data_IF_026336901654
#
_entry.id   IF_026336901654
#
_cell.length_a   1.000
_cell.length_b   1.000
_cell.length_c   1.000
_cell.angle_alpha   90.00
_cell.angle_beta   90.00
_cell.angle_gamma   90.00
#
_symmetry.space_group_name_H-M   'P 1'
#
loop_
_entity.id
_entity.type
_entity.pdbx_description
1 polymer ?
#
# COMPACT_ATOMS: atom_id res chain seq x y z
N UNK A 1 -36.11 -5.33 3.21
CA UNK A 1 -34.63 -4.56 2.75
C UNK A 1 -34.78 -3.60 4.37
N UNK A 2 -34.89 -3.83 5.63
CA UNK A 2 -35.27 -2.42 6.49
C UNK A 2 -34.06 -2.95 7.58
N UNK A 3 -33.61 -4.80 7.59
CA UNK A 3 -33.17 -5.00 8.83
C UNK A 3 -31.51 -4.78 8.75
N UNK A 4 -30.93 -4.44 7.72
CA UNK A 4 -29.40 -4.41 7.21
C UNK A 4 -28.82 -3.13 7.79
N UNK A 5 -29.89 -2.47 7.66
CA UNK A 5 -29.74 -0.83 8.14
C UNK A 5 -29.47 -0.66 9.69
N UNK A 6 -30.20 -1.02 10.28
CA UNK A 6 -30.15 -0.84 11.54
C UNK A 6 -29.33 -1.50 12.55
N UNK A 7 -28.47 -2.23 11.80
CA UNK A 7 -27.22 -2.76 12.18
C UNK A 7 -25.96 -1.97 11.95
N UNK A 8 -25.89 -1.17 10.92
CA UNK A 8 -24.60 -0.36 10.77
C UNK A 8 -25.25 0.88 11.71
N UNK A 9 -26.58 1.10 11.90
CA UNK A 9 -26.43 2.57 13.02
C UNK A 9 -26.23 2.22 13.88
N UNK A 10 -26.35 0.97 14.71
CA UNK A 10 -26.04 0.28 15.96
C UNK A 10 -24.56 0.47 16.46
N UNK A 11 -23.66 -0.09 15.35
CA UNK A 11 -22.16 0.19 15.84
C UNK A 11 -22.26 1.22 15.55
N UNK A 12 -22.60 2.60 14.82
CA UNK A 12 -21.95 3.82 15.02
C UNK A 12 -22.24 5.07 16.36
N UNK A 13 -23.31 4.35 16.85
CA UNK A 13 -23.88 4.99 17.98
C UNK A 13 -23.05 4.54 19.26
N UNK A 14 -22.63 3.31 19.78
CA UNK A 14 -21.76 2.60 20.62
C UNK A 14 -20.43 3.44 20.46
N UNK A 15 -19.85 4.24 18.82
CA UNK A 15 -18.65 4.69 18.66
C UNK A 15 -19.40 6.39 19.42
N UNK A 16 -20.29 6.69 19.43
CA UNK A 16 -20.63 7.82 20.00
C UNK A 16 -19.96 7.89 20.85
N UNK A 17 -20.51 7.13 22.19
CA UNK A 17 -19.87 7.15 23.86
C UNK A 17 -18.66 7.24 24.34
N UNK A 18 -17.46 7.08 23.06
CA UNK A 18 -16.46 6.99 23.59
C UNK A 18 -15.28 8.76 22.94
N UNK A 19 -14.81 9.18 24.26
CA UNK A 19 -13.85 10.65 23.50
C UNK A 19 -13.26 10.36 22.34
N UNK A 20 -13.70 11.10 21.16
CA UNK A 20 -13.01 10.74 19.87
C UNK A 20 -11.16 10.52 19.94
N UNK A 21 -10.67 10.91 20.71
CA UNK A 21 -9.00 10.03 20.80
C UNK A 21 -9.29 8.91 20.85
N UNK A 22 -9.99 7.90 21.94
CA UNK A 22 -9.83 6.83 22.04
C UNK A 22 -10.41 5.77 20.72
N UNK A 23 -11.39 6.17 19.81
CA UNK A 23 -11.59 5.73 18.80
C UNK A 23 -10.43 6.07 17.61
N UNK A 24 -10.11 7.09 17.60
CA UNK A 24 -8.88 7.40 16.51
C UNK A 24 -7.81 6.59 17.40
N UNK A 25 -7.27 6.57 18.32
CA UNK A 25 -6.15 5.49 18.67
C UNK A 25 -6.34 3.88 18.58
N UNK A 26 -7.52 3.76 18.16
CA UNK A 26 -8.17 1.97 18.28
C UNK A 26 -8.18 1.70 16.63
N UNK A 27 -8.37 3.05 15.56
CA UNK A 27 -8.01 2.58 14.25
C UNK A 27 -6.53 2.90 14.39
N UNK A 28 -5.60 3.67 14.42
CA UNK A 28 -4.32 3.84 14.22
C UNK A 28 -3.72 2.94 14.32
N UNK A 29 -4.19 2.23 15.80
CA UNK A 29 -3.61 0.64 16.10
C UNK A 29 -4.12 -0.66 14.91
N UNK A 30 -5.40 -0.41 15.06
CA UNK A 30 -5.50 -1.40 13.18
C UNK A 30 -4.89 -1.02 12.61
N UNK A 31 -4.79 0.24 11.68
CA UNK A 31 -4.25 0.75 10.71
C UNK A 31 -2.91 0.40 10.70
N UNK A 32 -2.24 0.49 11.56
CA UNK A 32 -0.33 0.98 12.23
C UNK A 32 -0.17 -0.77 11.40
N UNK A 33 -1.08 -2.10 12.09
CA UNK A 33 -0.49 -3.34 12.38
C UNK A 33 -1.05 -3.71 10.30
N UNK A 34 -2.28 -3.33 10.09
CA UNK A 34 -2.48 -3.75 8.86
C UNK A 34 -1.36 -3.10 7.37
N UNK A 35 -0.44 -2.16 7.79
CA UNK A 35 0.48 -1.36 7.29
C UNK A 35 1.32 -2.60 6.99
N UNK A 36 2.10 -2.82 8.42
CA UNK A 36 3.01 -3.64 8.73
C UNK A 36 2.45 -5.01 8.47
N UNK A 37 1.91 -6.04 7.98
CA UNK A 37 1.29 -7.03 7.44
C UNK A 37 1.62 -6.66 6.03
N UNK A 38 1.47 -5.28 5.31
CA UNK A 38 1.62 -5.19 4.09
C UNK A 38 2.73 -5.44 3.50
N UNK A 39 3.48 -4.41 4.64
CA UNK A 39 4.81 -4.60 4.55
C UNK A 39 5.80 -5.48 4.28
N UNK A 40 5.97 -7.20 5.01
CA UNK A 40 5.76 -8.13 5.07
C UNK A 40 5.08 -9.08 3.76
N UNK A 41 4.10 -8.64 3.26
CA UNK A 41 3.67 -9.49 2.38
C UNK A 41 4.44 -8.61 0.97
N UNK A 42 4.81 -7.56 1.01
CA UNK A 42 5.78 -7.07 -0.61
C UNK A 42 7.52 -7.64 0.11
N UNK A 43 7.66 -7.50 0.62
CA UNK A 43 9.03 -8.44 1.55
C UNK A 43 8.99 -10.11 0.78
N UNK A 44 7.77 -10.86 1.28
CA UNK A 44 7.93 -12.15 1.02
C UNK A 44 7.71 -12.03 -1.08
N UNK A 45 6.88 -11.29 -1.31
CA UNK A 45 6.54 -11.38 -2.71
C UNK A 45 8.00 -11.13 -3.31
N UNK A 46 8.27 -9.65 -3.35
CA UNK A 46 9.99 -9.80 -3.85
C UNK A 46 10.65 -10.74 -3.59
N UNK A 47 10.86 -11.54 -2.42
CA UNK A 47 11.96 -13.03 -2.34
C UNK A 47 10.83 -14.38 -3.48
N UNK A 48 10.03 -13.68 -3.06
CA UNK A 48 9.03 -14.88 -4.11
C UNK A 48 9.42 -15.33 -5.47
N UNK A 49 9.61 -14.01 -6.29
CA UNK A 49 9.71 -13.60 -7.45
C UNK A 49 11.65 -13.73 -7.72
N UNK A 50 12.13 -12.58 -6.54
CA UNK A 50 14.00 -13.00 -6.59
C UNK A 50 14.33 -14.63 -7.13
N UNK A 51 13.79 -15.21 -6.04
CA UNK A 51 14.06 -17.11 -5.84
C UNK A 51 13.59 -17.76 -7.10
N UNK A 52 12.32 -17.22 -7.62
CA UNK A 52 11.60 -18.30 -8.55
C UNK A 52 12.76 -17.85 -9.70
N UNK A 53 12.48 -16.35 -9.80
CA UNK A 53 14.13 -16.29 -11.15
C UNK A 53 15.39 -16.74 -11.05
N UNK A 54 16.22 -17.24 -9.69
CA UNK A 54 17.50 -17.30 -9.17
C UNK A 54 17.14 -19.07 -9.60
N UNK A 55 15.87 -19.99 -9.28
CA UNK A 55 15.75 -21.12 -8.92
C UNK A 55 15.70 -21.69 -10.91
N UNK A 56 14.81 -20.64 -11.91
CA UNK A 56 14.87 -21.07 -13.59
C UNK A 56 16.20 -21.16 -14.09
N UNK A 57 16.69 -21.12 -13.31
CA UNK A 57 18.51 -20.07 -14.13
C UNK A 57 19.41 -21.18 -13.48
N UNK A 58 19.26 -21.96 -12.54
CA UNK A 58 20.52 -22.75 -12.03
C UNK A 58 21.23 -23.90 -12.93
N UNK A 59 20.70 -23.36 -14.25
CA UNK A 59 21.85 -24.39 -14.97
C UNK A 59 23.26 -23.19 -15.84
N UNK A 60 23.86 -22.90 -15.23
CA UNK A 60 25.16 -22.21 -15.96
C UNK A 60 25.38 -20.75 -16.48
N UNK A 61 25.85 -20.09 -15.92
CA UNK A 61 26.95 -19.00 -16.09
C UNK A 61 26.43 -18.09 -17.28
N UNK A 62 25.70 -17.60 -17.30
CA UNK A 62 24.90 -16.65 -18.16
C UNK A 62 25.20 -15.81 -17.68
N UNK A 63 26.08 -14.88 -17.14
CA UNK A 63 25.93 -13.33 -16.41
C UNK A 63 25.03 -12.23 -17.57
N UNK A 64 25.15 -12.70 -18.87
CA UNK A 64 24.66 -11.14 -19.23
C UNK A 64 23.00 -11.74 -19.19
N UNK A 65 22.26 -12.49 -19.07
CA UNK A 65 20.96 -12.91 -18.84
C UNK A 65 20.44 -12.01 -17.69
N UNK A 66 20.95 -11.54 -16.14
CA UNK A 66 21.04 -11.05 -15.16
C UNK A 66 20.72 -9.50 -15.86
N UNK A 67 21.27 -8.84 -17.25
CA UNK A 67 21.49 -7.67 -17.32
C UNK A 67 20.08 -7.19 -18.33
N UNK A 68 19.46 -8.42 -18.52
CA UNK A 68 17.85 -8.00 -19.55
C UNK A 68 16.48 -8.24 -18.17
N UNK A 69 16.57 -9.35 -17.10
CA UNK A 69 15.53 -9.08 -16.26
C UNK A 69 15.11 -8.05 -15.56
N UNK A 70 16.34 -6.89 -14.89
CA UNK A 70 15.21 -5.85 -14.53
C UNK A 70 14.53 -5.09 -16.26
N UNK A 71 15.12 -4.91 -17.17
CA UNK A 71 14.39 -4.75 -18.85
C UNK A 71 12.88 -5.39 -18.74
N UNK A 72 12.96 -6.64 -18.50
CA UNK A 72 11.72 -7.48 -18.66
C UNK A 72 10.99 -7.33 -17.29
N UNK A 73 11.83 -7.00 -16.02
CA UNK A 73 10.57 -6.45 -14.96
C UNK A 73 9.74 -5.33 -14.75
N UNK A 74 10.63 -4.28 -15.25
CA UNK A 74 10.19 -3.04 -15.77
C UNK A 74 9.23 -3.06 -16.88
N UNK A 75 8.99 -3.77 -17.73
CA UNK A 75 8.37 -4.13 -19.01
C UNK A 75 6.75 -4.54 -18.87
N UNK A 76 7.21 -5.62 -17.54
CA UNK A 76 5.70 -6.33 -17.20
C UNK A 76 5.57 -5.23 -16.32
N UNK A 77 5.84 -4.43 -14.93
CA UNK A 77 5.93 -3.27 -14.50
C UNK A 77 4.71 -2.16 -15.27
N UNK A 78 5.45 -2.06 -16.14
CA UNK A 78 5.32 -0.90 -17.25
C UNK A 78 3.31 -1.37 -18.36
N UNK A 79 3.15 -2.35 -18.48
CA UNK A 79 2.01 -3.32 -18.94
C UNK A 79 1.20 -3.47 -17.62
N UNK A 80 1.47 -3.71 -16.61
CA UNK A 80 0.35 -3.84 -15.61
C UNK A 80 -0.47 -2.60 -15.16
N UNK A 81 0.81 -1.26 -14.63
CA UNK A 81 0.26 -0.07 -14.83
C UNK A 81 -0.69 0.63 -15.79
N UNK A 82 -0.22 0.32 -17.00
CA UNK A 82 -1.01 1.01 -18.17
C UNK A 82 -2.53 0.29 -18.41
N UNK A 83 -2.55 -1.19 -18.53
CA UNK A 83 -3.15 -1.91 -18.73
C UNK A 83 -4.68 -2.11 -17.72
N UNK A 84 -4.15 -2.48 -16.33
CA UNK A 84 -4.92 -2.69 -15.25
C UNK A 84 -5.19 -1.39 -14.50
N UNK A 85 -4.41 -1.22 -14.03
CA UNK A 85 -4.33 0.44 -13.23
C UNK A 85 -4.87 1.43 -14.13
N UNK A 86 -4.52 1.88 -15.15
CA UNK A 86 -4.97 2.67 -15.84
C UNK A 86 -4.84 4.32 -15.36
N UNK A 87 -4.13 4.13 -14.32
CA UNK A 87 -4.26 5.72 -13.80
C UNK A 87 -2.23 5.89 -13.38
N UNK A 88 -2.29 7.28 -13.24
CA UNK A 88 -0.88 7.64 -13.07
C UNK A 88 0.05 7.31 -11.79
N UNK A 89 0.65 6.06 -11.55
CA UNK A 89 1.36 5.73 -10.51
C UNK A 89 3.38 6.41 -10.76
N UNK A 90 2.72 7.70 -10.09
CA UNK A 90 3.91 8.72 -9.54
C UNK A 90 4.59 8.34 -8.43
N UNK A 91 6.04 8.40 -8.65
CA UNK A 91 6.59 8.34 -6.76
C UNK A 91 5.89 8.28 -5.44
N UNK A 92 5.90 7.31 -5.06
CA UNK A 92 5.06 7.33 -3.93
C UNK A 92 4.54 8.62 -2.87
N UNK A 93 5.95 8.97 -2.13
CA UNK A 93 5.61 10.07 -1.37
C UNK A 93 5.26 11.06 -1.85
N UNK A 94 5.67 11.39 -3.06
CA UNK A 94 5.18 13.00 -3.72
C UNK A 94 3.78 12.86 -3.67
N UNK A 95 3.23 11.28 -4.00
CA UNK A 95 1.75 11.05 -4.26
C UNK A 95 0.82 11.10 -2.86
N UNK A 96 1.71 10.86 -1.66
CA UNK A 96 1.14 10.68 -0.14
C UNK A 96 1.30 12.52 -0.17
N UNK A 97 2.17 13.52 -0.13
CA UNK A 97 2.45 14.80 -0.03
C UNK A 97 0.87 15.53 -0.75
N UNK A 98 0.70 15.03 -1.86
CA UNK A 98 0.05 15.67 -3.28
C UNK A 98 -1.43 15.48 -3.02
N UNK A 99 -1.62 14.14 -2.13
CA UNK A 99 -2.78 13.58 -1.21
C UNK A 99 -3.25 14.74 -0.33
N UNK A 100 -2.41 14.59 0.47
CA UNK A 100 -2.49 15.49 1.51
C UNK A 100 -2.60 16.98 1.62
N UNK A 101 -1.72 17.50 0.17
CA UNK A 101 -1.69 19.44 0.12
C UNK A 101 -3.03 19.34 -0.65
N UNK A 102 -3.81 18.62 -1.85
CA UNK A 102 -4.28 18.84 -2.48
C UNK A 102 -5.63 18.44 -2.92
N UNK A 103 -6.23 17.21 -2.14
CA UNK A 103 -7.13 16.07 -1.96
C UNK A 103 -7.66 15.47 -0.57
N UNK A 104 -7.51 16.65 0.22
CA UNK A 104 -7.94 16.31 1.43
C UNK A 104 -7.70 14.63 2.48
N UNK A 105 -5.88 14.39 1.43
CA UNK A 105 -5.78 13.22 2.21
C UNK A 105 -6.79 11.69 1.52
N UNK A 106 -7.43 11.75 0.93
CA UNK A 106 -8.09 10.72 -0.24
C UNK A 106 -7.13 10.06 -1.26
N UNK A 107 -6.78 9.46 -0.80
CA UNK A 107 -6.22 8.01 -1.38
C UNK A 107 -6.82 7.08 -2.02
N UNK A 108 -7.01 7.02 -3.35
CA UNK A 108 -8.17 5.93 -4.56
C UNK A 108 -7.60 4.72 -3.59
N UNK A 109 -8.57 3.86 -3.51
CA UNK A 109 -8.86 2.23 -3.31
C UNK A 109 -7.66 1.02 -3.68
N UNK A 110 -7.60 1.19 -5.18
CA UNK A 110 -6.71 0.22 -5.77
C UNK A 110 -5.52 0.62 -5.57
N UNK A 111 -5.19 1.92 -5.05
CA UNK A 111 -3.01 2.63 -4.76
C UNK A 111 -3.17 1.46 -3.56
N UNK A 112 -3.56 0.87 -2.74
CA UNK A 112 -3.57 -0.46 -2.07
C UNK A 112 -2.92 -1.18 -2.38
N UNK A 113 -3.13 -1.89 -3.66
CA UNK A 113 -2.39 -3.26 -3.69
C UNK A 113 -1.92 -2.68 -5.34
N UNK A 114 -1.71 -2.09 -6.07
CA UNK A 114 -1.29 -1.73 -7.15
C UNK A 114 0.19 -1.52 -6.78
N UNK A 115 0.55 -0.70 -6.40
CA UNK A 115 1.70 -0.28 -5.74
C UNK A 115 2.95 -1.61 -5.22
N UNK A 116 1.84 -2.06 -4.71
CA UNK A 116 2.44 -3.56 -4.51
C UNK A 116 3.10 -4.27 -4.79
N UNK A 117 2.26 -4.64 -6.07
CA UNK A 117 1.78 -5.80 -7.48
C UNK A 117 3.13 -4.81 -8.28
N UNK A 118 2.50 -4.06 -8.33
CA UNK A 118 3.70 -3.22 -9.69
C UNK A 118 5.33 -2.83 -8.80
N UNK A 119 5.51 -2.96 -7.37
CA UNK A 119 6.95 -2.79 -7.52
C UNK A 119 7.31 -4.06 -7.11
N UNK A 120 6.16 -5.04 -6.95
CA UNK A 120 7.21 -6.63 -6.49
C UNK A 120 7.48 -7.13 -7.84
N UNK A 121 6.98 -6.89 -9.19
CA UNK A 121 7.44 -6.87 -10.21
C UNK A 121 9.06 -6.01 -10.61
N UNK A 122 8.92 -4.69 -10.49
CA UNK A 122 10.30 -4.05 -10.62
C UNK A 122 11.20 -4.34 -9.39
N UNK A 123 11.26 -4.27 -8.37
CA UNK A 123 11.92 -5.06 -7.31
C UNK A 123 12.78 -7.04 -7.49
N UNK A 124 11.64 -7.42 -7.52
CA UNK A 124 11.86 -8.38 -7.93
C UNK A 124 12.68 -9.45 -8.82
N UNK A 125 13.06 -8.45 -10.03
CA UNK A 125 13.38 -8.80 -11.06
C UNK A 125 14.72 -8.14 -11.04
N UNK A 126 14.86 -7.67 -10.26
CA UNK A 126 16.59 -7.03 -9.74
C UNK A 126 16.45 -5.38 -10.23
N UNK A 127 15.33 -5.02 -10.28
CA UNK A 127 15.61 -3.43 -10.65
C UNK A 127 16.22 -2.17 -9.87
N UNK A 128 16.85 -1.34 -9.51
CA UNK A 128 17.61 -0.72 -8.48
C UNK A 128 16.52 0.63 -8.40
N UNK A 129 15.42 -0.45 -7.12
CA UNK A 129 14.36 0.60 -6.78
C UNK A 129 14.40 -0.05 -5.24
N UNK A 130 14.16 0.86 -4.18
CA UNK A 130 13.81 0.63 -3.04
C UNK A 130 12.35 0.53 -2.46
N UNK A 131 12.02 -0.53 -1.59
CA UNK A 131 10.71 -0.90 -1.75
C UNK A 131 10.15 -0.02 -0.68
N UNK A 132 10.89 1.28 -0.39
CA UNK A 132 10.31 2.25 0.74
C UNK A 132 9.05 3.20 0.40
N UNK A 133 9.22 3.77 -0.94
CA UNK A 133 8.28 4.27 -1.81
C UNK A 133 7.41 3.89 -2.04
N UNK A 134 6.44 2.24 -2.29
CA UNK A 134 5.82 2.05 -2.82
C UNK A 134 5.02 1.47 -1.27
N UNK A 135 5.58 0.82 -0.33
CA UNK A 135 5.27 0.74 0.99
C UNK A 135 4.62 1.66 1.95
N UNK A 136 5.18 2.64 1.95
CA UNK A 136 5.16 3.89 2.37
C UNK A 136 3.39 4.95 2.02
N UNK A 137 3.29 4.69 0.36
CA UNK A 137 2.41 4.76 -0.24
C UNK A 137 0.88 3.79 0.24
N UNK A 138 0.89 2.60 0.03
CA UNK A 138 0.56 1.40 0.34
C UNK A 138 -0.28 1.62 2.00
N UNK A 139 0.31 2.04 3.27
CA UNK A 139 0.32 2.65 4.00
C UNK A 139 -0.64 3.24 4.52
N UNK A 140 -0.10 4.42 3.54
CA UNK A 140 -0.90 5.87 3.63
C UNK A 140 -2.25 5.36 3.06
N UNK A 141 -2.31 4.87 1.62
CA UNK A 141 -3.63 4.14 1.39
C UNK A 141 -4.39 3.21 2.53
N UNK A 142 -3.96 2.71 2.60
CA UNK A 142 -4.93 1.86 3.63
C UNK A 142 -5.53 2.51 4.71
N UNK A 143 -4.34 3.54 5.64
CA UNK A 143 -4.99 4.77 6.33
C UNK A 143 -6.29 6.01 6.12
N UNK A 144 -5.83 6.27 4.98
CA UNK A 144 -6.98 6.92 3.99
C UNK A 144 -7.86 6.14 3.75
N UNK A 145 -8.39 5.15 3.38
CA UNK A 145 -9.29 4.59 3.11
C UNK A 145 -10.23 3.84 3.98
N UNK A 146 -9.61 3.73 5.14
CA UNK A 146 -10.50 3.42 6.43
C UNK A 146 -10.99 4.64 6.70
N UNK A 147 -10.13 5.64 6.78
CA UNK A 147 -10.86 7.30 7.22
C UNK A 147 -11.86 7.24 6.45
N UNK A 148 -11.67 7.05 5.24
CA UNK A 148 -13.26 7.50 4.09
C UNK A 148 -14.09 6.12 3.89
N UNK A 149 -13.70 5.36 4.41
CA UNK A 149 -15.00 4.33 5.15
C UNK A 149 -15.90 4.80 5.94
N UNK A 150 -15.33 5.34 6.87
CA UNK A 150 -15.87 5.75 8.34
C UNK A 150 -16.14 7.66 8.17
N UNK A 151 -16.14 8.22 7.15
CA UNK A 151 -16.38 9.32 7.18
C UNK A 151 -15.94 9.98 8.29
N UNK A 152 -14.55 10.01 8.50
CA UNK A 152 -13.75 11.07 9.02
C UNK A 152 -13.83 12.23 8.48
N UNK A 153 -13.28 13.36 9.32
CA UNK A 153 -12.68 14.41 9.12
C UNK A 153 -11.61 14.50 8.38
N UNK A 154 -11.41 15.65 7.22
CA UNK A 154 -9.79 15.87 7.08
C UNK A 154 -8.91 15.58 7.72
N UNK A 155 -8.61 15.87 9.18
CA UNK A 155 -7.54 16.35 10.12
C UNK A 155 -7.41 14.46 10.67
N UNK A 156 -8.54 13.74 11.04
CA UNK A 156 -8.49 12.27 11.68
C UNK A 156 -7.93 11.57 10.48
N UNK A 157 -8.19 11.69 9.08
CA UNK A 157 -7.87 10.82 7.89
C UNK A 157 -5.93 11.34 7.74
N UNK A 158 -5.71 12.55 7.49
CA UNK A 158 -4.67 12.93 7.84
C UNK A 158 -3.65 12.11 8.51
N UNK A 159 -4.47 12.29 9.81
CA UNK A 159 -3.56 11.07 11.25
C UNK A 159 -3.53 9.81 10.60
N UNK A 160 -4.78 9.07 10.60
CA UNK A 160 -4.75 7.68 10.22
C UNK A 160 -4.07 7.46 8.79
N UNK A 161 -3.77 8.57 7.81
CA UNK A 161 -2.96 8.37 6.48
C UNK A 161 -1.23 8.20 7.06
N UNK A 162 -1.06 9.21 8.23
CA UNK A 162 0.10 9.20 8.43
C UNK A 162 1.08 7.86 9.19
N UNK A 163 -0.18 7.42 10.81
CA UNK A 163 0.01 6.16 10.99
C UNK A 163 0.44 5.15 10.28
N UNK A 164 -0.92 4.97 9.06
CA UNK A 164 -0.34 3.67 8.03
C UNK A 164 1.19 4.18 7.31
N UNK A 165 1.38 5.45 7.43
CA UNK A 165 2.59 5.58 6.48
C UNK A 165 3.88 5.01 7.24
N UNK A 166 3.60 5.37 8.97
CA UNK A 166 4.80 4.99 9.58
C UNK A 166 4.66 3.60 10.21
N UNK A 167 3.29 2.60 10.17
CA UNK A 167 3.11 1.48 10.43
C UNK A 167 4.24 0.50 9.04
N UNK A 168 3.77 1.08 7.90
CA UNK A 168 4.35 0.59 6.83
C UNK A 168 5.76 1.02 6.79
N UNK A 169 6.58 1.48 7.42
CA UNK A 169 8.24 2.00 7.69
C UNK A 169 9.07 1.20 8.34
N UNK A 170 7.77 0.81 9.73
CA UNK A 170 8.22 0.23 10.52
C UNK A 170 8.23 -1.09 10.45
N UNK A 171 7.34 -1.79 9.34
CA UNK A 171 6.76 -2.92 8.84
C UNK A 171 7.90 -3.89 8.04
N UNK A 172 8.77 -2.84 7.53
CA UNK A 172 9.63 -3.09 6.15
C UNK A 172 10.90 -2.81 6.83
N UNK A 173 11.24 -2.79 7.79
CA UNK A 173 12.79 -2.12 8.56
C UNK A 173 12.87 -3.47 9.70
#
# INVERSE_FOLDING_TARGET
>A
MTFFLSHTIKIKDRIKEMPESNMLLFLALIVGFCSGLAAVFLKYSIRFISQLLKGWFSGSSDSWLYLLYPGIGMLLSLLFVKYVVKDNISHGVTKVLQAIAKHDSKIKKHNIWSSLVSSSFTIGFGGSVGAEAPIVYTGAAIGSNLAQRLGLSYKNMTILLGCGAAGAIAGIF
#
